data_IF_378318367347
#
_entry.id   IF_378318367347
#
_cell.length_a   1.000
_cell.length_b   1.000
_cell.length_c   1.000
_cell.angle_alpha   90.00
_cell.angle_beta   90.00
_cell.angle_gamma   90.00
#
_symmetry.space_group_name_H-M   'P 1'
#
loop_
_entity.id
_entity.type
_entity.pdbx_description
1 polymer ?
#
# COMPACT_ATOMS: atom_id res chain seq x y z
N UNK A 1 5.63 20.83 -6.85
CA UNK A 1 4.30 20.91 -6.00
C UNK A 1 3.48 19.17 -6.22
N UNK A 2 3.33 18.52 -5.59
CA UNK A 2 2.12 17.37 -5.73
C UNK A 2 1.14 17.56 -6.40
N UNK A 3 0.86 16.89 -7.47
CA UNK A 3 -0.46 17.08 -8.10
C UNK A 3 -1.32 16.16 -8.53
N UNK A 4 -2.72 15.87 -8.31
CA UNK A 4 -3.27 14.30 -8.59
C UNK A 4 -3.06 14.41 -10.93
N UNK A 5 -3.24 15.62 -11.07
CA UNK A 5 -3.24 16.28 -12.66
C UNK A 5 -2.51 15.21 -13.34
N UNK A 6 -1.12 15.30 -12.95
CA UNK A 6 0.25 15.40 -13.63
C UNK A 6 0.54 13.46 -13.14
N UNK A 7 0.32 12.78 -11.97
CA UNK A 7 0.29 11.46 -11.65
C UNK A 7 0.09 10.59 -13.00
N UNK A 8 1.06 9.80 -13.48
CA UNK A 8 0.84 8.21 -13.84
C UNK A 8 0.15 7.38 -12.89
N UNK A 9 -1.00 6.69 -13.11
CA UNK A 9 -1.70 5.92 -11.92
C UNK A 9 -2.37 4.75 -12.84
N UNK A 10 -2.17 3.73 -12.46
CA UNK A 10 -2.59 2.40 -12.93
C UNK A 10 -4.10 2.27 -13.38
N UNK A 11 -4.21 2.13 -14.60
CA UNK A 11 -6.09 2.29 -15.19
C UNK A 11 -7.15 1.20 -14.82
N UNK A 12 -6.26 0.14 -14.67
CA UNK A 12 -7.11 -0.81 -13.98
C UNK A 12 -6.61 -2.56 -13.50
N UNK A 13 -7.73 -3.01 -12.77
CA UNK A 13 -6.95 -4.59 -12.29
C UNK A 13 -6.25 -4.75 -13.00
N UNK A 14 -6.58 -5.52 -14.66
CA UNK A 14 -6.03 -5.95 -15.60
C UNK A 14 -4.45 -5.90 -16.04
N UNK A 15 -4.31 -4.92 -15.61
CA UNK A 15 -2.67 -3.87 -15.89
C UNK A 15 -2.10 -4.66 -14.66
N UNK A 16 -2.70 -4.43 -14.15
CA UNK A 16 -1.24 -5.70 -13.18
C UNK A 16 -0.81 -6.54 -13.50
N UNK A 17 -1.60 -7.70 -14.44
CA UNK A 17 -0.82 -8.99 -14.79
C UNK A 17 -0.28 -8.83 -16.02
N UNK A 18 0.15 -7.03 -16.59
CA UNK A 18 1.39 -6.53 -17.65
C UNK A 18 2.31 -5.61 -16.70
N UNK A 19 2.45 -5.86 -15.35
CA UNK A 19 3.74 -5.70 -14.44
C UNK A 19 4.63 -6.12 -15.14
N UNK A 20 5.89 -5.40 -15.51
CA UNK A 20 7.09 -6.11 -15.64
C UNK A 20 7.87 -6.68 -14.63
N UNK A 21 8.20 -8.02 -14.55
CA UNK A 21 9.10 -8.58 -13.79
C UNK A 21 10.67 -7.93 -13.09
N UNK A 22 10.80 -8.13 -12.19
CA UNK A 22 12.44 -7.49 -11.44
C UNK A 22 11.91 -6.24 -10.48
N UNK A 23 12.66 -5.65 -10.21
CA UNK A 23 12.23 -4.63 -9.02
C UNK A 23 11.33 -3.47 -9.27
N UNK A 24 9.99 -3.33 -8.49
CA UNK A 24 9.58 -2.50 -8.86
C UNK A 24 8.73 -1.75 -7.67
N UNK A 25 8.49 -1.15 -6.73
CA UNK A 25 7.99 -0.08 -5.96
C UNK A 25 6.18 0.25 -6.28
N UNK A 26 5.80 -0.47 -5.95
CA UNK A 26 4.04 -0.28 -6.22
C UNK A 26 3.68 0.19 -4.56
N UNK A 27 3.04 1.63 -4.70
CA UNK A 27 2.28 2.53 -3.84
C UNK A 27 0.92 2.60 -4.43
N UNK A 28 0.02 2.77 -3.26
CA UNK A 28 -1.27 3.14 -3.34
C UNK A 28 -1.43 4.69 -3.14
N UNK A 29 -2.54 5.40 -3.81
CA UNK A 29 -3.05 6.73 -3.95
C UNK A 29 -4.55 6.87 -3.11
N UNK A 30 -4.66 7.65 -1.98
CA UNK A 30 -6.17 7.60 -1.71
C UNK A 30 -5.81 9.53 -1.39
N UNK A 31 -7.56 9.41 -1.20
CA UNK A 31 -8.01 10.83 -0.78
C UNK A 31 -7.36 11.35 0.41
N UNK A 32 -6.75 10.72 1.57
CA UNK A 32 -5.76 11.35 2.61
C UNK A 32 -4.59 11.26 2.03
N UNK A 33 -3.60 10.23 1.53
CA UNK A 33 -2.40 10.30 1.07
C UNK A 33 -2.03 11.44 0.36
N UNK A 34 -2.96 11.68 -0.80
CA UNK A 34 -3.11 12.62 -1.52
C UNK A 34 -2.97 14.13 -0.40
N UNK A 35 -3.52 14.59 0.30
CA UNK A 35 -3.44 15.17 1.41
C UNK A 35 -2.07 15.35 1.80
N UNK A 36 -2.01 14.20 2.06
CA UNK A 36 -0.79 14.17 3.08
C UNK A 36 0.82 14.76 2.41
N UNK A 37 0.85 14.21 1.00
CA UNK A 37 1.82 14.58 0.16
C UNK A 37 1.87 15.59 0.03
N UNK A 38 0.58 16.54 -0.43
CA UNK A 38 0.84 18.09 -0.27
C UNK A 38 1.48 18.81 1.00
N UNK A 39 2.16 18.30 1.88
CA UNK A 39 2.67 18.74 3.05
C UNK A 39 3.87 17.89 3.42
N UNK A 40 3.95 16.69 2.66
CA UNK A 40 5.01 16.14 3.26
C UNK A 40 6.06 15.99 1.68
N UNK A 41 6.99 16.57 1.15
CA UNK A 41 8.02 16.82 0.30
C UNK A 41 8.65 15.26 -0.25
N UNK A 42 8.01 14.47 0.94
CA UNK A 42 9.08 12.95 0.57
C UNK A 42 8.43 12.09 0.18
N UNK A 43 7.21 12.32 0.81
CA UNK A 43 5.95 11.32 0.63
C UNK A 43 5.63 11.62 -0.83
N UNK A 44 5.45 12.53 -0.94
CA UNK A 44 5.33 12.96 -2.30
C UNK A 44 5.93 12.55 -2.96
N UNK A 45 7.66 12.46 -3.17
CA UNK A 45 8.70 12.15 -4.12
C UNK A 45 8.15 10.60 -4.25
N UNK A 46 8.00 10.27 -3.11
CA UNK A 46 8.26 8.39 -2.76
C UNK A 46 6.61 8.26 -3.91
N UNK A 47 5.69 8.76 -3.76
CA UNK A 47 4.00 8.35 -4.42
C UNK A 47 4.42 8.68 -6.23
N UNK A 48 5.56 9.89 -6.35
CA UNK A 48 5.79 10.39 -7.83
C UNK A 48 6.71 9.57 -8.16
N UNK A 49 7.92 8.92 -7.95
CA UNK A 49 9.04 8.30 -8.29
C UNK A 49 9.13 6.99 -7.96
N UNK A 50 7.77 5.82 -7.76
CA UNK A 50 7.67 4.87 -7.40
C UNK A 50 7.41 4.53 -9.02
N UNK A 51 7.85 2.76 -9.09
CA UNK A 51 7.60 2.45 -10.18
C UNK A 51 6.05 2.47 -10.90
N UNK A 52 5.16 2.00 -9.55
CA UNK A 52 3.51 1.79 -10.18
C UNK A 52 2.66 2.73 -8.70
N UNK A 53 2.17 3.41 -9.59
CA UNK A 53 1.36 4.03 -8.37
C UNK A 53 -0.83 3.34 -8.77
N UNK A 54 -0.94 2.90 -7.90
CA UNK A 54 -2.65 1.85 -7.87
C UNK A 54 -3.41 3.30 -7.18
N UNK A 55 -5.07 3.24 -7.64
CA UNK A 55 -5.58 4.41 -6.77
C UNK A 55 -6.60 3.22 -5.82
N UNK A 56 -6.23 3.71 -4.61
CA UNK A 56 -6.64 2.88 -3.72
C UNK A 56 -7.86 3.77 -2.98
N UNK A 57 -8.87 4.77 -4.15
CA UNK A 57 -10.14 4.71 -3.35
C UNK A 57 -10.86 5.50 -4.24
N UNK A 58 -12.31 5.01 -4.49
CA UNK A 58 -13.09 5.75 -5.74
C UNK A 58 -13.25 7.19 -6.25
N UNK A 59 -12.60 7.63 -4.81
CA UNK A 59 -12.65 9.78 -4.76
C UNK A 59 -11.47 9.66 -5.81
N UNK A 60 -10.18 9.19 -5.74
CA UNK A 60 -8.97 9.15 -6.91
C UNK A 60 -9.61 9.28 -8.48
N UNK A 61 -10.27 7.98 -8.58
CA UNK A 61 -11.06 7.55 -9.85
C UNK A 61 -11.70 8.69 -10.38
N UNK A 62 -12.50 9.20 -9.39
CA UNK A 62 -13.80 10.08 -9.96
C UNK A 62 -12.87 11.19 -10.19
N UNK A 63 -12.07 12.07 -9.54
CA UNK A 63 -11.37 13.07 -9.40
C UNK A 63 -10.26 13.10 -10.41
N UNK A 64 -9.60 12.09 -10.83
CA UNK A 64 -8.94 12.07 -12.33
C UNK A 64 -9.63 12.07 -13.06
N UNK A 65 -11.01 11.92 -13.24
CA UNK A 65 -12.14 11.83 -14.32
C UNK A 65 -12.27 13.65 -14.73
N UNK A 66 -12.57 14.13 -12.98
CA UNK A 66 -13.55 15.38 -13.15
C UNK A 66 -12.28 16.38 -13.27
N UNK A 67 -10.75 16.38 -13.28
CA UNK A 67 -9.89 17.53 -13.39
C UNK A 67 -9.51 17.24 -14.60
N UNK A 68 -9.91 16.24 -15.29
CA UNK A 68 -8.92 15.48 -16.87
C UNK A 68 -7.21 15.17 -16.74
N UNK A 69 -7.59 14.35 -15.27
CA UNK A 69 -5.81 14.07 -15.54
C UNK A 69 -5.39 13.29 -16.23
N UNK A 70 -3.92 13.21 -16.75
CA UNK A 70 -2.92 12.79 -17.45
C UNK A 70 -3.38 11.43 -17.28
N UNK A 71 -3.82 10.83 -16.46
CA UNK A 71 -4.22 9.41 -16.24
C UNK A 71 -5.72 9.34 -15.45
N UNK A 72 -6.64 8.43 -15.99
CA UNK A 72 -7.87 8.49 -15.91
C UNK A 72 -8.46 6.65 -15.20
N UNK A 73 -7.97 6.13 -14.27
CA UNK A 73 -8.57 5.31 -14.06
C UNK A 73 -9.79 4.79 -14.29
N UNK A 74 -10.28 3.63 -14.88
CA UNK A 74 -11.52 3.21 -14.86
C UNK A 74 -11.92 2.84 -13.47
N UNK A 75 -11.56 1.97 -12.48
CA UNK A 75 -11.27 1.80 -11.59
C UNK A 75 -10.93 1.60 -10.19
N UNK A 76 -11.03 1.37 -9.42
CA UNK A 76 -10.58 1.44 -7.78
C UNK A 76 -9.53 -0.06 -7.42
N UNK A 77 -8.45 -0.10 -7.40
CA UNK A 77 -7.29 -0.79 -7.38
C UNK A 77 -7.02 -0.70 -5.39
N UNK A 78 -7.68 -2.00 -4.97
CA UNK A 78 -7.40 -1.32 -3.33
C UNK A 78 -5.36 -2.13 -3.56
N UNK A 79 -5.10 -1.93 -1.91
CA UNK A 79 -4.07 -2.48 -1.89
C UNK A 79 -4.26 -4.34 -1.60
N UNK A 80 -5.78 -4.47 -1.03
CA UNK A 80 -5.71 -6.08 -1.28
C UNK A 80 -5.86 -6.39 -2.46
N UNK A 81 -6.69 -5.61 -3.67
CA UNK A 81 -6.92 -6.27 -5.13
C UNK A 81 -5.21 -6.68 -5.04
N UNK A 82 -4.66 -5.65 -5.15
CA UNK A 82 -2.73 -6.15 -5.43
C UNK A 82 -2.01 -7.42 -5.06
N UNK A 83 -2.33 -7.04 -3.13
CA UNK A 83 -1.76 -8.49 -2.31
C UNK A 83 -2.46 -9.60 -3.02
N UNK A 84 -3.76 -9.89 -3.00
CA UNK A 84 -4.60 -10.95 -3.53
C UNK A 84 -3.83 -11.71 -4.99
N UNK A 85 -3.77 -10.25 -5.70
CA UNK A 85 -3.37 -10.79 -7.15
C UNK A 85 -1.76 -11.52 -7.04
N UNK A 86 -0.70 -10.73 -6.64
CA UNK A 86 0.79 -11.19 -6.63
C UNK A 86 0.75 -12.42 -5.51
N UNK A 87 -0.08 -12.55 -4.23
CA UNK A 87 0.09 -13.72 -4.12
C UNK A 87 -0.30 -14.80 -4.63
N UNK A 88 -1.42 -14.93 -5.59
CA UNK A 88 -2.03 -16.06 -5.86
C UNK A 88 -1.10 -16.04 -7.08
N UNK A 89 -0.49 -15.25 -7.90
CA UNK A 89 0.56 -15.38 -9.26
C UNK A 89 1.68 -16.25 -8.30
N UNK A 90 2.45 -15.73 -7.42
CA UNK A 90 3.87 -16.66 -6.79
C UNK A 90 3.53 -17.90 -6.15
N UNK A 91 1.90 -18.28 -5.79
CA UNK A 91 1.43 -19.44 -5.23
C UNK A 91 1.96 -20.47 -6.48
N UNK A 92 1.13 -20.00 -7.63
CA UNK A 92 1.12 -20.94 -8.61
C UNK A 92 2.75 -21.05 -8.95
N UNK A 93 3.97 -20.58 -8.36
CA UNK A 93 5.18 -20.76 -8.86
C UNK A 93 5.89 -21.75 -7.94
N UNK A 94 5.91 -21.12 -6.19
CA UNK A 94 6.50 -21.29 -5.64
C UNK A 94 7.24 -19.83 -5.47
N UNK A 95 8.13 -20.14 -4.22
CA UNK A 95 8.89 -18.76 -3.88
C UNK A 95 8.91 -18.36 -2.50
N UNK A 96 9.56 -17.10 -2.33
CA UNK A 96 9.85 -16.73 -0.99
C UNK A 96 8.33 -15.54 -0.89
N UNK A 97 8.03 -15.07 0.16
CA UNK A 97 7.15 -14.07 0.40
C UNK A 97 7.75 -13.16 1.86
N UNK A 98 8.07 -12.09 1.69
CA UNK A 98 8.19 -11.17 2.74
C UNK A 98 7.30 -10.12 3.26
N UNK A 99 6.85 -10.39 4.79
CA UNK A 99 6.06 -9.64 5.26
C UNK A 99 7.35 -8.63 6.29
N UNK A 100 7.63 -7.48 6.21
CA UNK A 100 8.16 -6.20 6.70
C UNK A 100 7.17 -5.62 7.44
N UNK A 101 7.25 -4.77 8.87
CA UNK A 101 6.74 -4.30 9.23
C UNK A 101 5.81 -4.52 10.22
N UNK A 102 4.29 -4.45 10.84
CA UNK A 102 3.67 -4.62 11.72
C UNK A 102 4.33 -5.17 13.26
N UNK A 103 3.29 -6.01 14.41
CA UNK A 103 3.89 -6.28 15.46
C UNK A 103 4.19 -7.38 14.95
N UNK A 104 4.96 -8.30 15.84
CA UNK A 104 5.55 -9.68 16.00
C UNK A 104 3.74 -10.36 15.58
N UNK A 105 3.26 -10.30 16.67
CA UNK A 105 1.45 -10.93 17.11
C UNK A 105 0.99 -10.63 15.48
N UNK A 106 0.53 -10.23 14.57
CA UNK A 106 0.19 -9.60 13.58
C UNK A 106 1.30 -10.96 12.42
N UNK A 107 2.40 -10.51 12.59
CA UNK A 107 3.14 -11.11 11.47
C UNK A 107 2.66 -13.11 11.73
N UNK A 108 2.90 -13.30 13.35
CA UNK A 108 2.13 -14.32 13.43
C UNK A 108 1.18 -14.81 12.80
N UNK A 109 0.59 -14.27 13.10
CA UNK A 109 -1.24 -14.24 12.15
C UNK A 109 -1.09 -14.82 10.91
N UNK A 110 -0.09 -13.96 10.32
CA UNK A 110 0.15 -13.80 8.66
C UNK A 110 0.40 -15.01 8.35
N UNK A 111 1.81 -15.82 8.88
CA UNK A 111 2.14 -16.68 8.58
C UNK A 111 1.35 -17.91 9.12
N UNK A 112 0.39 -18.11 9.81
CA UNK A 112 -0.99 -19.16 10.50
C UNK A 112 -1.55 -19.14 9.16
N UNK A 113 -1.98 -18.04 8.71
CA UNK A 113 -2.82 -17.91 7.57
C UNK A 113 -2.15 -18.21 6.11
N UNK A 114 -1.32 -17.88 6.22
CA UNK A 114 -0.98 -18.03 5.05
C UNK A 114 -0.45 -19.79 4.55
N UNK A 115 0.06 -20.31 5.86
CA UNK A 115 0.19 -21.26 5.76
C UNK A 115 -0.90 -22.52 4.90
N UNK A 116 -2.19 -21.97 5.33
CA UNK A 116 -3.33 -22.62 4.55
C UNK A 116 -3.76 -21.85 3.33
N UNK A 117 -3.65 -20.44 3.14
CA UNK A 117 -4.18 -19.81 2.29
C UNK A 117 -3.27 -19.84 1.00
N UNK A 118 -1.57 -20.21 1.05
CA UNK A 118 -0.53 -19.95 0.13
C UNK A 118 0.21 -21.14 0.58
N UNK A 119 -0.30 -22.82 0.71
CA UNK A 119 0.73 -23.73 1.12
C UNK A 119 2.36 -23.85 0.57
N UNK A 120 2.16 -23.33 -0.83
CA UNK A 120 3.79 -23.59 -1.79
C UNK A 120 4.30 -22.22 -1.46
N UNK A 121 4.20 -21.09 -0.84
CA UNK A 121 5.12 -20.16 -0.16
C UNK A 121 5.82 -20.53 0.91
N UNK A 122 6.73 -20.38 0.83
CA UNK A 122 8.05 -20.12 2.37
C UNK A 122 7.91 -18.34 2.44
N UNK A 123 6.94 -18.37 3.83
CA UNK A 123 6.73 -16.95 4.46
C UNK A 123 7.68 -16.73 5.20
N UNK A 124 8.50 -15.19 4.92
CA UNK A 124 9.36 -15.12 5.94
C UNK A 124 8.78 -13.45 6.81
N UNK A 125 8.89 -13.35 7.56
CA UNK A 125 8.35 -12.27 8.26
C UNK A 125 9.80 -11.61 9.29
N UNK A 126 9.61 -10.07 9.36
CA UNK A 126 10.28 -9.12 10.33
C UNK A 126 9.32 -8.35 10.61
N UNK A 127 9.73 -8.39 12.08
CA UNK A 127 9.03 -6.89 12.64
C UNK A 127 9.97 -5.75 13.45
N UNK A 128 10.20 -4.77 12.33
CA UNK A 128 10.49 -3.21 13.48
C UNK A 128 10.90 -3.00 14.62
N UNK A 129 11.38 -2.35 15.62
CA UNK A 129 10.81 -2.03 16.26
C UNK A 129 9.77 -0.26 16.33
N UNK A 130 8.90 -0.86 17.25
CA UNK A 130 7.81 0.57 17.06
C UNK A 130 8.34 1.28 17.69
N UNK A 131 8.45 2.53 16.63
CA UNK A 131 9.43 3.89 16.59
C UNK A 131 9.00 5.01 15.61
N UNK A 132 8.56 6.09 15.55
CA UNK A 132 8.41 7.26 14.94
C UNK A 132 9.49 6.95 13.27
N UNK A 133 10.64 6.92 14.10
CA UNK A 133 11.55 7.69 13.01
C UNK A 133 12.66 6.30 13.63
N UNK A 134 13.45 5.39 12.79
CA UNK A 134 14.35 4.34 12.97
C UNK A 134 15.33 5.01 12.71
N UNK A 135 16.29 4.23 13.84
CA UNK A 135 18.04 4.47 13.60
C UNK A 135 18.56 4.06 12.87
N UNK A 136 20.26 4.72 12.50
CA UNK A 136 20.49 3.66 11.73
C UNK A 136 21.09 2.59 11.43
N UNK A 137 21.14 2.12 12.77
CA UNK A 137 21.49 0.22 13.33
C UNK A 137 20.06 -0.05 13.17
N UNK A 138 18.72 0.23 13.48
CA UNK A 138 17.54 -0.14 13.18
C UNK A 138 17.30 -0.43 11.17
N UNK A 139 17.90 0.62 10.90
CA UNK A 139 17.76 0.97 9.05
C UNK A 139 18.61 -0.11 8.15
N UNK A 140 19.75 -0.10 9.21
CA UNK A 140 20.72 -1.57 8.64
C UNK A 140 19.87 -2.63 8.89
N UNK A 141 19.42 -2.89 9.92
CA UNK A 141 18.77 -4.30 10.77
C UNK A 141 17.76 -4.78 9.41
N UNK A 142 17.13 -3.87 9.18
CA UNK A 142 15.56 -4.04 8.12
C UNK A 142 16.19 -4.46 6.72
N UNK A 143 16.94 -3.49 6.16
CA UNK A 143 17.42 -3.47 5.26
C UNK A 143 18.58 -5.05 5.04
N UNK A 144 19.73 -5.20 5.84
CA UNK A 144 20.26 -6.81 5.86
C UNK A 144 18.67 -7.91 6.12
N UNK A 145 17.98 -7.62 6.68
CA UNK A 145 16.82 -8.85 6.94
C UNK A 145 16.61 -9.00 5.64
N UNK A 146 16.04 -8.24 4.67
CA UNK A 146 15.15 -7.97 3.46
C UNK A 146 16.23 -8.64 2.60
N UNK A 147 17.96 -8.11 2.31
CA UNK A 147 18.64 -8.51 1.42
C UNK A 147 18.89 -9.66 1.36
N UNK A 148 19.08 -10.00 3.24
CA UNK A 148 19.28 -12.01 3.40
C UNK A 148 18.42 -12.65 3.12
N UNK A 149 17.22 -12.40 3.13
CA UNK A 149 15.68 -13.27 2.80
C UNK A 149 15.76 -13.11 1.40
N UNK A 150 16.21 -12.54 0.31
CA UNK A 150 16.01 -12.34 -1.28
C UNK A 150 14.44 -12.47 -1.03
N UNK A 151 13.82 -12.33 -1.54
CA UNK A 151 12.31 -12.81 -1.21
C UNK A 151 12.25 -12.16 -2.93
N UNK A 152 10.91 -13.19 -3.59
CA UNK A 152 10.19 -13.06 -4.56
C UNK A 152 8.91 -11.85 -4.70
N UNK A 153 8.70 -11.58 -3.47
CA UNK A 153 7.77 -10.59 -3.19
C UNK A 153 7.46 -10.15 -1.80
N UNK A 154 7.47 -8.81 -1.51
CA UNK A 154 8.12 -7.84 -0.21
C UNK A 154 6.62 -7.52 -0.01
N UNK A 155 5.74 -7.50 0.96
CA UNK A 155 5.11 -6.69 1.47
C UNK A 155 5.44 -5.71 2.80
N UNK A 156 5.54 -4.22 2.44
CA UNK A 156 5.67 -3.35 3.47
C UNK A 156 4.75 -2.83 4.03
N UNK A 157 4.37 -2.89 5.71
CA UNK A 157 3.08 -3.13 6.21
C UNK A 157 3.87 -2.07 7.30
N UNK A 158 4.03 -0.91 7.42
CA UNK A 158 3.68 0.51 8.31
C UNK A 158 2.74 1.16 8.46
N UNK A 159 2.62 2.31 8.99
CA UNK A 159 1.58 3.25 8.28
C UNK A 159 2.13 4.10 7.66
N UNK A 160 1.06 4.48 6.60
CA UNK A 160 1.25 5.37 5.99
C UNK A 160 1.32 6.90 6.04
N UNK A 161 2.66 7.74 6.23
CA UNK A 161 3.45 7.99 5.29
C UNK A 161 4.60 7.16 5.21
N UNK A 162 5.05 6.88 6.64
CA UNK A 162 5.92 6.25 7.04
C UNK A 162 6.79 4.94 5.80
N UNK A 163 5.99 4.06 5.48
CA UNK A 163 5.97 2.73 4.38
C UNK A 163 6.84 2.92 3.09
N UNK A 164 5.70 4.26 2.65
CA UNK A 164 6.03 4.78 1.17
C UNK A 164 7.58 5.65 1.52
N UNK A 165 7.67 6.66 2.30
CA UNK A 165 8.98 7.02 3.16
C UNK A 165 10.13 6.10 2.71
N UNK A 166 10.09 5.59 3.90
CA UNK A 166 11.09 4.55 4.09
C UNK A 166 12.15 4.10 2.73
N UNK A 167 10.99 3.04 2.16
CA UNK A 167 11.52 2.02 1.10
C UNK A 167 11.81 2.80 -0.23
N UNK A 168 11.44 4.45 -0.20
CA UNK A 168 11.88 5.05 -1.36
C UNK A 168 13.18 5.65 -0.77
N UNK A 169 13.39 5.82 0.53
CA UNK A 169 14.69 6.08 0.86
C UNK A 169 15.36 5.43 1.12
N UNK A 170 15.32 3.80 0.48
CA UNK A 170 16.05 3.05 0.89
C UNK A 170 16.18 2.33 -0.60
N UNK A 171 15.68 3.00 -0.99
CA UNK A 171 15.16 1.57 -1.86
C UNK A 171 16.82 1.00 -3.21
N UNK A 172 17.35 2.05 -3.24
CA UNK A 172 18.91 1.56 -3.63
C UNK A 172 19.82 0.41 -2.83
N UNK A 173 19.37 0.49 -1.62
CA UNK A 173 20.24 -0.35 -0.63
C UNK A 173 19.60 -1.72 -0.66
N UNK A 174 18.13 -1.72 -1.27
CA UNK A 174 17.51 -2.90 -1.11
C UNK A 174 17.92 -4.29 -2.86
N UNK A 175 18.84 -5.28 -2.15
CA UNK A 175 19.43 -5.64 -3.18
C UNK A 175 18.33 -7.15 -3.36
N UNK A 176 17.66 -6.25 -4.04
CA UNK A 176 16.20 -7.72 -4.15
C UNK A 176 15.48 -7.35 -5.67
N UNK A 177 15.18 -8.81 -6.51
CA UNK A 177 14.57 -8.36 -7.88
C UNK A 177 12.87 -9.08 -8.02
N UNK A 178 12.23 -8.19 -7.12
CA UNK A 178 11.04 -8.71 -6.86
C UNK A 178 9.92 -7.06 -6.43
N UNK A 179 8.41 -7.63 -7.16
CA UNK A 179 7.53 -6.45 -6.11
C UNK A 179 7.92 -6.38 -5.37
N UNK A 180 7.17 -5.03 -4.27
CA UNK A 180 7.52 -4.33 -3.45
C UNK A 180 6.50 -3.67 -3.23
N UNK A 181 5.53 -4.39 -2.40
CA UNK A 181 4.28 -3.08 -2.13
C UNK A 181 3.94 -2.74 -0.67
N UNK A 182 3.54 -1.65 -0.91
CA UNK A 182 3.72 -0.31 0.32
C UNK A 182 2.24 -0.70 0.67
N UNK A 183 1.28 -1.60 1.67
CA UNK A 183 -0.20 -1.93 1.84
C UNK A 183 0.01 -2.52 3.05
N UNK A 184 0.20 -1.44 4.46
CA UNK A 184 0.02 -1.81 5.60
C UNK A 184 -1.44 -2.48 6.08
N UNK A 185 -2.76 -1.60 5.60
CA UNK A 185 -3.67 -2.15 6.24
C UNK A 185 -3.94 -3.30 6.16
N UNK A 186 -3.53 -3.99 4.41
CA UNK A 186 -3.82 -5.42 4.51
C UNK A 186 -3.48 -6.05 5.34
N UNK A 187 -2.04 -5.71 5.92
CA UNK A 187 -1.40 -6.92 7.38
C UNK A 187 -2.43 -7.03 8.58
N UNK A 188 -3.31 -6.08 8.84
CA UNK A 188 -4.70 -6.41 9.91
C UNK A 188 -5.69 -7.48 9.19
N UNK A 189 -5.92 -6.86 7.72
CA UNK A 189 -6.87 -7.57 7.19
C UNK A 189 -6.69 -9.12 6.62
N UNK A 190 -5.50 -9.24 6.02
CA UNK A 190 -4.98 -10.62 5.91
C UNK A 190 -4.28 -11.60 7.49
N UNK A 191 -4.17 -11.01 8.67
CA UNK A 191 -4.33 -11.30 9.81
C UNK A 191 -5.48 -11.56 10.32
N UNK A 192 -6.31 -11.21 10.00
CA UNK A 192 -8.05 -11.16 10.41
C UNK A 192 -7.61 -10.23 12.02
N UNK A 193 -7.06 -8.74 12.16
CA UNK A 193 -6.97 -8.55 13.27
C UNK A 193 -8.47 -7.57 13.24
N UNK A 194 -8.12 -6.68 12.18
CA UNK A 194 -9.71 -6.15 11.27
C UNK A 194 -10.58 -6.59 10.12
N UNK A 195 -11.46 -6.55 10.50
CA UNK A 195 -12.76 -7.10 9.95
C UNK A 195 -13.02 -5.74 8.79
N UNK A 196 -12.38 -6.35 7.56
CA UNK A 196 -12.99 -5.47 6.38
C UNK A 196 -14.15 -5.83 6.20
N UNK A 197 -14.63 -4.05 5.41
CA UNK A 197 -16.12 -3.86 5.23
C UNK A 197 -16.53 -4.60 4.58
N UNK A 198 -17.99 -5.71 4.69
CA UNK A 198 -18.46 -6.18 3.44
C UNK A 198 -18.27 -5.88 2.42
N UNK A 199 -18.56 -7.03 1.49
CA UNK A 199 -18.55 -6.95 -0.12
C UNK A 199 -19.18 -5.62 -0.66
N UNK A 200 -20.76 -5.39 -0.08
CA UNK A 200 -21.83 -4.66 -0.19
C UNK A 200 -21.02 -3.07 -0.54
N UNK A 201 -20.71 -2.84 0.60
CA UNK A 201 -19.87 -1.66 0.74
C UNK A 201 -18.87 -1.69 0.03
N UNK A 202 -17.79 -2.21 -0.41
CA UNK A 202 -16.98 -2.06 -1.06
C UNK A 202 -17.04 -1.96 -2.49
N UNK A 203 -18.05 -2.61 -3.42
CA UNK A 203 -18.49 -2.46 -4.39
C UNK A 203 -19.31 -0.70 -4.89
N UNK A 204 -19.88 -1.17 -3.68
CA UNK A 204 -20.43 0.74 -3.63
C UNK A 204 -19.43 2.08 -3.32
N UNK A 205 -18.10 1.62 -3.19
CA UNK A 205 -17.61 2.55 -2.80
C UNK A 205 -17.44 3.60 -1.39
N UNK A 206 -18.34 2.71 -0.31
CA UNK A 206 -18.71 3.08 0.80
C UNK A 206 -17.72 2.28 2.30
N UNK A 207 -16.73 1.64 1.87
CA UNK A 207 -15.60 0.86 2.71
C UNK A 207 -15.21 2.61 3.97
N UNK A 208 -14.72 3.62 3.19
CA UNK A 208 -14.41 4.68 4.22
C UNK A 208 -16.04 4.94 5.52
N UNK A 209 -17.02 4.57 4.84
CA UNK A 209 -18.00 5.34 5.78
C UNK A 209 -18.30 4.17 6.60
N UNK A 210 -18.18 2.75 6.44
CA UNK A 210 -18.20 1.18 7.09
C UNK A 210 -16.70 1.50 8.34
N UNK A 211 -15.48 1.93 7.74
CA UNK A 211 -14.64 2.25 9.23
C UNK A 211 -14.84 3.21 9.72
N UNK A 212 -15.25 4.69 9.45
CA UNK A 212 -15.63 5.32 10.21
C UNK A 212 -17.01 5.22 11.28
N UNK A 213 -17.79 4.41 11.12
CA UNK A 213 -19.05 3.51 12.04
C UNK A 213 -18.13 2.81 13.04
N UNK A 214 -17.43 1.62 12.47
CA UNK A 214 -16.51 1.10 13.32
C UNK A 214 -15.48 1.68 14.59
N UNK A 215 -14.93 2.58 13.82
CA UNK A 215 -13.47 3.19 14.17
C UNK A 215 -14.22 5.17 14.30
N UNK A 216 -15.23 5.64 14.54
CA UNK A 216 -15.26 6.86 14.99
C UNK A 216 -14.46 8.20 14.97
N UNK A 217 -13.68 7.66 16.51
CA UNK A 217 -12.84 8.92 17.27
C UNK A 217 -11.49 8.56 16.10
N UNK A 218 -11.26 7.81 15.31
CA UNK A 218 -9.87 7.30 14.81
C UNK A 218 -10.40 8.28 13.51
N UNK A 219 -11.01 7.84 12.86
CA UNK A 219 -11.76 8.04 11.04
C UNK A 219 -12.13 9.00 11.24
N UNK A 220 -12.74 9.65 11.93
CA UNK A 220 -14.06 11.21 11.64
C UNK A 220 -12.75 11.96 11.17
N UNK A 221 -11.46 12.68 11.52
CA UNK A 221 -10.80 13.38 10.65
C UNK A 221 -10.18 13.21 9.45
N UNK A 222 -9.59 12.09 9.42
CA UNK A 222 -9.30 11.33 8.16
C UNK A 222 -10.22 11.32 6.72
N UNK A 223 -11.79 11.04 7.36
CA UNK A 223 -12.57 11.07 5.96
C UNK A 223 -13.51 12.34 6.10
N UNK A 224 -13.88 13.14 7.64
CA UNK A 224 -14.76 13.84 7.34
C UNK A 224 -14.22 15.36 6.64
N UNK A 225 -12.97 15.38 7.29
CA UNK A 225 -12.00 16.82 7.47
C UNK A 225 -11.12 16.20 5.96
N UNK A 226 -10.73 14.99 5.83
CA UNK A 226 -9.50 15.02 5.05
C UNK A 226 -10.31 15.10 3.74
N UNK A 227 -11.87 14.16 3.46
CA UNK A 227 -12.55 14.59 2.03
C UNK A 227 -12.65 15.50 1.50
N UNK A 228 -13.31 16.26 2.46
CA UNK A 228 -13.45 18.06 2.47
C UNK A 228 -12.30 18.41 2.08
N UNK A 229 -11.02 18.36 2.80
CA UNK A 229 -9.69 18.98 2.31
C UNK A 229 -9.81 18.66 0.61
N UNK A 230 -9.38 17.16 0.39
CA UNK A 230 -9.41 16.57 -1.07
C UNK A 230 -9.91 17.78 -1.81
N UNK A 231 -11.32 17.41 -1.72
CA UNK A 231 -12.21 18.38 -2.82
C UNK A 231 -12.22 19.34 -3.02
N UNK A 232 -11.62 20.05 -1.91
CA UNK A 232 -11.17 21.72 -2.00
C UNK A 232 -9.44 21.26 -2.90
N UNK A 233 -8.87 20.93 -2.66
CA UNK A 233 -7.47 20.50 -3.35
C UNK A 233 -7.96 20.55 -5.48
N UNK A 234 -8.90 19.50 -5.43
CA UNK A 234 -9.44 19.36 -6.53
C UNK A 234 -9.90 19.74 -7.37
N UNK A 235 -10.18 21.25 -6.70
CA UNK A 235 -10.83 22.72 -7.41
C UNK A 235 -9.89 23.79 -7.92
N UNK A 236 -8.84 23.36 -7.51
CA UNK A 236 -7.48 24.01 -7.41
C UNK A 236 -6.47 22.90 -8.23
N UNK A 237 -6.71 21.98 -8.67
CA UNK A 237 -5.83 21.45 -10.02
C UNK A 237 -5.67 21.62 -11.36
#
# INVERSE_FOLDING_TARGET
MFRLKTLTILGSKAELASLPEGKLLINTVNAHSFNTAKKDQLFADALTNGDVLIPDGVSIVKACKWIKAKSQPKERIAGWDLFFFEMNKLEKKGGTVMFMGSSQKVLDLIVKRAAVDYPHLKVVIYSPPYKPEFSDEDNKAIIDAINAANPDLLWIGMTAPKQEKWTYSHWNELNIHCHVGTIGAVFDFFAGTVERAPIWWQEHGLEWLYRLMKEPKRMWRRYIIGNTLFLWNMTKE
#
